data_IF_921915766140
#
_entry.id   IF_921915766140
#
_cell.length_a   1.000
_cell.length_b   1.000
_cell.length_c   1.000
_cell.angle_alpha   90.00
_cell.angle_beta   90.00
_cell.angle_gamma   90.00
#
_symmetry.space_group_name_H-M   'P 1'
#
loop_
_entity.id
_entity.type
_entity.pdbx_description
1 polymer ?
#
# COMPACT_ATOMS: atom_id res chain seq x y z
N UNK A 1 6.76 -5.93 3.01
CA UNK A 1 6.00 -7.20 3.12
C UNK A 1 5.70 -7.86 1.99
N UNK A 2 7.01 -8.68 2.12
CA UNK A 2 7.07 -10.23 0.34
C UNK A 2 6.65 -11.28 1.64
N UNK A 3 6.24 -12.20 0.64
CA UNK A 3 6.15 -13.33 0.65
C UNK A 3 5.45 -14.31 -0.09
N UNK A 4 4.87 -15.86 -0.36
CA UNK A 4 3.77 -16.61 -1.57
C UNK A 4 2.62 -16.49 -0.99
N UNK A 5 2.14 -16.23 -1.80
CA UNK A 5 0.16 -16.03 -1.72
C UNK A 5 -0.04 -17.60 -0.90
N UNK A 6 -0.79 -16.98 0.08
CA UNK A 6 -1.60 -18.00 1.48
C UNK A 6 -0.48 -17.49 2.65
N UNK A 7 1.01 -17.13 2.85
CA UNK A 7 1.89 -17.14 3.47
C UNK A 7 1.46 -16.25 5.00
N UNK A 8 0.32 -15.69 4.91
CA UNK A 8 -0.47 -14.88 5.79
C UNK A 8 -0.25 -12.95 5.76
N UNK A 9 0.43 -12.97 4.76
CA UNK A 9 0.53 -11.61 4.47
C UNK A 9 -0.49 -10.41 5.12
N UNK A 10 -1.67 -10.69 4.26
CA UNK A 10 -3.01 -10.12 4.69
C UNK A 10 -3.62 -9.91 5.86
N UNK A 11 -3.65 -11.85 6.90
CA UNK A 11 -3.57 -11.68 7.89
C UNK A 11 -2.70 -10.75 9.04
N UNK A 12 -1.79 -10.81 8.87
CA UNK A 12 -0.83 -9.68 9.55
C UNK A 12 -1.00 -8.54 8.94
N UNK A 13 -1.66 -8.22 8.12
CA UNK A 13 -2.28 -6.31 7.69
C UNK A 13 -3.29 -6.37 8.45
N UNK A 14 -4.34 -7.41 8.62
CA UNK A 14 -5.76 -7.19 9.37
C UNK A 14 -5.46 -7.49 10.56
N UNK A 15 -4.37 -7.71 10.84
CA UNK A 15 -4.27 -8.21 12.79
C UNK A 15 -3.58 -6.78 12.95
N UNK A 16 -2.64 -6.00 12.06
CA UNK A 16 -2.05 -4.78 12.72
C UNK A 16 -3.15 -3.92 12.54
N UNK A 17 -4.55 -3.78 11.95
CA UNK A 17 -5.14 -3.39 11.55
C UNK A 17 -6.28 -2.78 12.57
N UNK A 18 -6.18 -3.84 13.51
CA UNK A 18 -7.19 -4.39 14.59
C UNK A 18 -8.44 -5.27 13.89
N UNK A 19 -8.28 -5.57 12.61
CA UNK A 19 -9.41 -6.13 12.00
C UNK A 19 -9.47 -7.89 12.58
N UNK A 20 -8.39 -8.29 13.23
CA UNK A 20 -8.20 -9.81 13.47
C UNK A 20 -7.40 -9.60 14.93
N UNK A 21 -8.00 -9.89 15.88
CA UNK A 21 -7.29 -10.35 17.19
C UNK A 21 -6.57 -11.73 17.37
N UNK A 22 -5.00 -11.34 17.54
CA UNK A 22 -4.06 -12.40 17.59
C UNK A 22 -4.31 -13.46 18.42
N UNK A 23 -4.24 -14.76 18.15
CA UNK A 23 -4.22 -15.93 19.48
C UNK A 23 -3.53 -15.56 20.79
N UNK A 24 -2.03 -15.34 20.33
CA UNK A 24 -1.60 -15.58 21.39
C UNK A 24 -0.75 -13.60 20.98
N UNK A 25 -0.06 -12.90 22.34
CA UNK A 25 0.69 -12.06 22.02
C UNK A 25 -0.76 -10.52 22.12
N UNK A 26 0.52 -9.48 21.89
CA UNK A 26 -0.45 -8.19 21.76
C UNK A 26 0.79 -7.10 20.41
N UNK A 27 -0.64 -6.39 19.89
CA UNK A 27 0.18 -5.41 18.86
C UNK A 27 0.64 -3.88 19.65
N UNK A 28 1.79 -3.70 19.52
CA UNK A 28 1.96 -1.99 20.23
C UNK A 28 2.27 -1.26 19.39
N UNK A 29 1.86 -0.18 19.58
CA UNK A 29 2.23 1.06 18.64
C UNK A 29 2.89 2.11 19.53
N UNK A 30 4.19 2.50 18.79
CA UNK A 30 5.06 3.59 18.97
C UNK A 30 5.68 4.69 18.62
N UNK A 31 5.20 5.69 18.97
CA UNK A 31 5.58 7.28 18.36
C UNK A 31 6.74 7.87 19.49
N UNK A 32 7.77 8.14 18.77
CA UNK A 32 8.92 8.50 19.29
C UNK A 32 9.36 7.98 20.01
N UNK A 33 9.25 6.89 19.80
CA UNK A 33 10.13 5.58 20.87
C UNK A 33 9.15 5.33 22.01
N UNK A 34 7.87 6.70 22.37
CA UNK A 34 6.87 5.97 23.30
C UNK A 34 6.17 5.25 22.54
N UNK A 35 5.14 4.21 24.18
CA UNK A 35 3.97 3.41 23.75
C UNK A 35 2.99 4.45 23.63
N UNK A 36 1.61 4.11 22.41
CA UNK A 36 1.03 4.52 21.98
C UNK A 36 -0.56 3.78 21.96
N UNK A 37 -1.58 4.14 22.38
CA UNK A 37 -3.09 3.25 21.93
C UNK A 37 -3.18 3.38 20.66
N UNK A 38 -2.99 3.41 19.42
CA UNK A 38 -3.19 3.42 18.20
C UNK A 38 -2.67 4.60 17.47
N UNK A 39 -2.38 4.69 16.48
CA UNK A 39 -1.73 5.57 14.83
C UNK A 39 -3.25 5.64 14.07
N UNK A 40 -3.25 7.01 13.77
CA UNK A 40 -4.07 6.80 12.04
C UNK A 40 -3.29 5.95 11.18
N UNK A 41 -3.97 5.32 10.87
CA UNK A 41 -3.96 4.62 9.92
C UNK A 41 -4.56 4.80 8.71
N UNK A 42 -4.30 5.16 7.18
CA UNK A 42 -4.42 4.83 6.01
C UNK A 42 -4.48 3.21 5.66
N UNK A 43 -5.39 2.87 4.62
CA UNK A 43 -5.55 1.00 4.33
C UNK A 43 -5.86 1.11 3.12
N UNK A 44 -4.98 0.75 2.19
CA UNK A 44 -5.46 0.54 0.68
C UNK A 44 -5.53 -1.13 0.83
N UNK A 45 -6.70 -1.73 0.52
CA UNK A 45 -6.82 -2.80 0.60
C UNK A 45 -6.73 -3.50 -1.11
N UNK A 46 -6.00 -4.47 -1.04
CA UNK A 46 -5.81 -5.40 -2.20
C UNK A 46 -7.15 -5.40 -3.28
N UNK A 47 -8.10 -6.07 -2.96
CA UNK A 47 -9.29 -5.93 -3.90
C UNK A 47 -10.38 -4.82 -3.45
N UNK A 48 -10.47 -4.00 -4.15
CA UNK A 48 -11.83 -2.99 -3.58
C UNK A 48 -12.76 -3.38 -5.16
N UNK A 49 -13.88 -4.16 -4.51
CA UNK A 49 -15.05 -3.82 -5.85
C UNK A 49 -15.88 -2.84 -5.61
N UNK A 50 -15.83 -2.20 -6.98
CA UNK A 50 -16.30 -0.91 -7.30
C UNK A 50 -17.51 -1.41 -8.14
N UNK A 51 -18.92 -0.68 -8.12
CA UNK A 51 -20.26 -0.97 -8.76
C UNK A 51 -19.71 -0.15 -9.90
N UNK A 52 -19.08 -0.33 -10.88
CA UNK A 52 -18.97 0.70 -12.18
C UNK A 52 -19.80 1.59 -12.21
N UNK A 53 -21.07 1.32 -11.93
CA UNK A 53 -22.64 2.26 -12.91
C UNK A 53 -22.21 3.36 -11.33
N UNK A 54 -21.88 2.83 -10.07
CA UNK A 54 -22.15 4.29 -9.03
C UNK A 54 -21.79 4.86 -9.64
N UNK A 55 -22.55 6.41 -9.32
CA UNK A 55 -21.91 7.70 -10.19
C UNK A 55 -21.24 8.69 -8.60
N UNK A 56 -20.31 7.85 -8.29
CA UNK A 56 -19.58 8.72 -7.34
C UNK A 56 -18.13 9.33 -7.79
N UNK A 57 -18.21 10.73 -7.75
CA UNK A 57 -16.86 11.34 -8.19
C UNK A 57 -15.78 10.32 -7.55
N UNK A 58 -14.45 11.10 -8.06
CA UNK A 58 -12.94 10.88 -7.56
C UNK A 58 -13.14 11.62 -6.57
N UNK A 59 -13.40 13.04 -6.25
CA UNK A 59 -13.40 13.50 -5.18
C UNK A 59 -13.86 12.93 -3.82
N UNK A 60 -15.48 12.70 -3.60
CA UNK A 60 -15.98 12.00 -2.99
C UNK A 60 -15.45 10.45 -2.71
N UNK A 61 -15.04 10.13 -3.59
CA UNK A 61 -14.10 8.28 -3.05
C UNK A 61 -13.30 9.28 -2.29
N UNK A 62 -12.39 10.27 -2.38
CA UNK A 62 -10.83 10.74 -1.65
C UNK A 62 -11.48 10.99 -0.29
N UNK A 63 -12.73 12.31 -0.01
CA UNK A 63 -13.30 12.37 0.82
C UNK A 63 -14.03 11.40 1.81
N UNK A 64 -14.75 10.32 1.05
CA UNK A 64 -15.00 9.08 2.32
C UNK A 64 -13.85 8.42 2.98
N UNK A 65 -12.85 8.85 2.83
CA UNK A 65 -11.76 8.32 3.69
C UNK A 65 -11.63 9.34 5.23
N UNK A 66 -12.76 10.12 5.17
CA UNK A 66 -12.74 11.01 6.53
C UNK A 66 -14.20 10.27 7.35
N UNK A 67 -14.48 9.53 6.69
CA UNK A 67 -16.01 8.95 7.27
C UNK A 67 -15.66 8.30 8.79
N UNK A 68 -14.22 7.91 8.94
CA UNK A 68 -13.97 7.04 10.09
C UNK A 68 -13.89 8.17 11.98
N UNK A 69 -14.34 9.07 11.62
CA UNK A 69 -14.44 10.51 12.27
C UNK A 69 -15.86 11.38 12.74
N UNK A 70 -16.34 10.75 11.66
CA UNK A 70 -18.21 12.02 11.42
C UNK A 70 -18.56 10.74 11.38
N UNK A 71 -20.00 10.87 12.10
CA UNK A 71 -21.12 10.17 11.79
C UNK A 71 -22.21 10.53 10.45
N UNK A 72 -22.51 9.24 10.05
CA UNK A 72 -23.00 9.37 8.92
C UNK A 72 -23.84 9.95 7.96
N UNK A 73 -24.12 11.42 8.96
CA UNK A 73 -25.30 12.51 8.62
C UNK A 73 -24.02 13.84 8.18
N UNK A 74 -22.99 14.05 8.73
CA UNK A 74 -21.77 14.97 8.94
C UNK A 74 -21.68 15.63 7.34
N UNK A 75 -21.56 16.72 6.85
CA UNK A 75 -21.51 17.54 5.69
C UNK A 75 -19.65 17.82 6.14
N UNK A 76 -19.64 17.13 4.87
CA UNK A 76 -17.97 17.39 4.87
C UNK A 76 -17.93 19.35 4.87
N UNK A 77 -16.60 20.05 6.01
CA UNK A 77 -16.58 21.16 5.85
C UNK A 77 -15.68 21.91 5.06
N UNK A 78 -15.77 23.29 5.03
CA UNK A 78 -14.22 23.75 4.13
C UNK A 78 -12.70 23.57 4.53
N UNK A 79 -12.66 22.49 5.80
CA UNK A 79 -11.31 22.46 6.13
C UNK A 79 -11.17 20.53 5.02
N UNK A 80 -11.78 19.78 5.25
CA UNK A 80 -12.61 18.60 4.72
C UNK A 80 -12.25 18.85 3.64
N UNK A 81 -12.82 20.02 2.72
CA UNK A 81 -13.31 19.67 1.09
C UNK A 81 -11.95 20.44 0.39
N UNK A 82 -11.10 21.12 1.14
CA UNK A 82 -9.30 21.24 1.00
C UNK A 82 -8.40 20.50 1.32
N UNK A 83 -8.57 19.61 2.23
CA UNK A 83 -7.84 18.33 2.02
C UNK A 83 -7.72 17.42 0.79
N UNK A 84 -9.19 17.48 0.77
CA UNK A 84 -9.19 16.40 -0.43
C UNK A 84 -8.89 16.92 -1.64
N UNK A 85 -8.83 18.34 -2.16
CA UNK A 85 -8.26 19.64 -2.78
C UNK A 85 -6.80 18.91 -2.96
N UNK A 86 -6.25 19.70 -1.88
CA UNK A 86 -4.49 19.56 -1.87
C UNK A 86 -4.25 17.59 -2.12
N UNK A 87 -4.79 16.55 -1.52
CA UNK A 87 -4.69 15.57 -2.11
C UNK A 87 -4.57 14.66 -3.46
N UNK A 88 -5.78 15.59 -4.30
CA UNK A 88 -6.63 15.33 -5.78
C UNK A 88 -5.34 16.11 -6.16
N UNK A 89 -4.81 17.01 -5.57
CA UNK A 89 -3.48 17.95 -6.78
C UNK A 89 -2.38 17.14 -6.51
N UNK A 90 -1.98 16.59 -5.19
CA UNK A 90 -0.80 15.45 -5.00
C UNK A 90 -0.69 14.50 -6.09
N UNK A 91 -1.88 13.93 -6.03
CA UNK A 91 -1.94 12.57 -6.77
C UNK A 91 -2.13 12.93 -8.47
N UNK A 92 -2.21 14.15 -8.82
CA UNK A 92 -2.34 14.64 -10.00
C UNK A 92 -3.78 13.80 -10.63
N UNK A 93 -5.44 14.69 -9.91
CA UNK A 93 -6.21 14.21 -10.56
C UNK A 93 -7.37 15.35 -10.76
N UNK A 94 -6.58 15.88 -10.63
CA UNK A 94 -7.53 17.56 -10.73
C UNK A 94 -8.48 17.33 -12.14
N UNK A 95 -7.69 16.96 -13.42
CA UNK A 95 -8.56 16.61 -14.46
C UNK A 95 -9.25 15.94 -14.36
N UNK A 96 -9.38 14.99 -13.48
CA UNK A 96 -10.39 14.40 -13.30
C UNK A 96 -11.09 13.96 -11.96
N UNK A 97 -10.84 14.73 -11.37
CA UNK A 97 -11.49 15.13 -9.79
C UNK A 97 -13.03 14.87 -9.52
N UNK A 98 -13.96 15.45 -10.72
CA UNK A 98 -15.51 15.49 -10.72
C UNK A 98 -16.14 13.92 -11.83
N UNK A 99 -15.65 13.51 -12.59
CA UNK A 99 -15.89 12.43 -12.70
C UNK A 99 -16.07 11.34 -12.28
N UNK A 100 -17.16 10.34 -12.18
CA UNK A 100 -17.20 9.43 -12.01
C UNK A 100 -16.24 8.09 -11.83
N UNK A 101 -16.16 7.30 -10.89
CA UNK A 101 -15.00 6.50 -10.31
C UNK A 101 -14.64 5.34 -11.35
N UNK A 102 -15.82 4.83 -12.04
CA UNK A 102 -15.95 4.03 -12.93
C UNK A 102 -15.48 4.23 -14.55
N UNK A 103 -15.44 5.59 -14.45
CA UNK A 103 -15.12 6.54 -15.80
C UNK A 103 -13.86 6.54 -15.72
N UNK A 104 -12.93 6.94 -15.19
CA UNK A 104 -11.31 6.76 -15.59
C UNK A 104 -10.38 5.80 -15.80
N UNK A 105 -9.35 5.94 -15.76
CA UNK A 105 -7.95 5.06 -16.07
C UNK A 105 -8.05 3.63 -14.88
N UNK A 106 -7.98 2.90 -14.83
CA UNK A 106 -7.23 1.55 -14.01
C UNK A 106 -6.13 3.06 -12.84
N UNK A 107 -5.18 2.91 -13.56
CA UNK A 107 -4.45 3.88 -12.60
C UNK A 107 -4.74 5.66 -11.73
N UNK A 108 -5.48 6.01 -12.87
CA UNK A 108 -5.92 7.09 -11.96
C UNK A 108 -7.39 6.84 -11.07
N UNK A 109 -7.40 5.58 -11.27
CA UNK A 109 -8.73 4.64 -10.05
C UNK A 109 -7.64 4.22 -8.99
N UNK A 110 -6.43 4.05 -9.31
CA UNK A 110 -5.68 3.32 -8.09
C UNK A 110 -5.11 4.39 -7.40
N UNK A 111 -4.74 5.87 -7.89
CA UNK A 111 -4.46 7.04 -7.28
C UNK A 111 -5.80 7.63 -6.43
N UNK A 112 -6.67 8.06 -6.78
CA UNK A 112 -7.93 8.18 -6.25
C UNK A 112 -8.66 6.91 -4.91
N UNK A 113 -7.33 6.18 -5.15
CA UNK A 113 -7.87 5.31 -3.71
C UNK A 113 -6.63 5.31 -2.49
N UNK A 114 -5.83 5.27 -3.29
CA UNK A 114 -4.95 5.67 -2.58
C UNK A 114 -5.03 7.35 -1.81
N UNK A 115 -5.68 8.76 -2.36
CA UNK A 115 -5.89 9.70 -1.93
C UNK A 115 -6.85 9.09 -0.73
N UNK A 116 -7.81 8.33 -0.97
CA UNK A 116 -8.79 8.04 -0.01
C UNK A 116 -8.34 7.67 1.59
N UNK A 117 -7.14 6.61 1.07
CA UNK A 117 -6.54 6.66 2.64
C UNK A 117 -5.35 7.74 3.06
N UNK A 118 -5.38 8.65 2.39
CA UNK A 118 -4.55 9.50 2.51
C UNK A 118 -5.25 11.10 3.16
N UNK A 119 -6.60 10.95 2.86
CA UNK A 119 -6.89 11.92 3.22
C UNK A 119 -7.39 12.41 4.76
N UNK A 120 -6.98 11.44 5.84
CA UNK A 120 -7.32 11.39 6.88
C UNK A 120 -5.53 11.54 7.81
N UNK A 121 -4.80 11.91 6.86
CA UNK A 121 -3.60 12.46 7.26
C UNK A 121 -2.84 11.13 8.42
N UNK A 122 -2.26 9.83 7.43
CA UNK A 122 -2.13 9.08 8.28
C UNK A 122 -0.46 9.18 9.25
N UNK A 123 -0.66 8.59 9.77
CA UNK A 123 0.80 8.31 10.53
C UNK A 123 1.64 7.07 10.04
N UNK A 124 0.51 5.96 9.51
CA UNK A 124 0.97 4.75 8.43
C UNK A 124 0.44 4.58 7.24
N UNK A 125 0.37 4.65 6.17
CA UNK A 125 -0.09 4.16 5.42
C UNK A 125 0.39 2.45 4.96
N UNK A 126 -0.91 2.06 4.69
CA UNK A 126 -1.11 0.55 4.50
C UNK A 126 -1.49 0.40 2.92
N UNK A 127 -1.05 -0.39 1.84
CA UNK A 127 -0.69 -0.27 0.83
C UNK A 127 -0.74 -1.80 0.38
N UNK A 128 -1.78 -2.50 0.33
CA UNK A 128 -1.59 -3.93 -0.17
C UNK A 128 -1.54 -3.98 -1.61
N UNK A 129 -0.74 -4.42 -2.17
CA UNK A 129 -1.25 -4.92 -3.90
C UNK A 129 -0.94 -3.54 -4.77
N UNK A 130 -0.40 -2.35 -3.81
CA UNK A 130 -0.91 -1.30 -5.24
C UNK A 130 -0.77 -0.83 -6.40
N UNK A 131 0.32 -2.48 -6.87
CA UNK A 131 0.01 -1.93 -8.71
C UNK A 131 -0.47 -2.83 -8.95
N UNK A 132 -1.57 -3.52 -8.59
CA UNK A 132 -2.06 -4.49 -9.20
C UNK A 132 -3.20 -4.04 -10.89
N UNK A 133 -3.43 -3.15 -10.68
CA UNK A 133 -3.91 -1.63 -12.21
C UNK A 133 -3.46 -1.06 -13.05
N UNK A 134 -1.73 -1.23 -12.63
CA UNK A 134 -0.92 0.06 -13.18
C UNK A 134 -0.10 -0.52 -14.33
N UNK A 135 0.35 0.25 -15.24
CA UNK A 135 1.47 -0.36 -16.04
C UNK A 135 2.63 0.39 -15.35
N UNK A 136 3.76 -0.79 -16.36
CA UNK A 136 4.94 -0.66 -15.55
C UNK A 136 5.46 1.04 -15.76
N UNK A 137 5.44 1.57 -16.93
CA UNK A 137 5.38 2.97 -17.09
C UNK A 137 4.82 3.84 -16.13
N UNK A 138 3.69 3.69 -15.66
CA UNK A 138 2.59 4.71 -14.04
C UNK A 138 3.03 3.94 -12.95
N UNK A 139 3.86 2.90 -12.96
CA UNK A 139 4.09 2.30 -11.72
C UNK A 139 5.61 2.94 -11.09
N UNK A 140 6.34 3.42 -11.81
CA UNK A 140 7.57 4.43 -10.93
C UNK A 140 6.75 5.68 -10.84
N UNK A 141 5.84 6.50 -11.69
CA UNK A 141 5.27 7.53 -10.79
C UNK A 141 4.64 7.13 -9.33
N UNK A 142 3.73 5.64 -9.49
CA UNK A 142 3.31 5.76 -8.34
C UNK A 142 4.62 5.87 -7.03
N UNK A 143 5.57 5.07 -6.81
CA UNK A 143 6.78 5.30 -6.50
C UNK A 143 7.36 6.23 -5.70
N UNK A 144 7.03 7.73 -6.83
CA UNK A 144 8.22 8.90 -6.77
C UNK A 144 7.15 9.66 -5.95
N UNK A 145 5.59 9.05 -6.35
CA UNK A 145 4.76 9.91 -5.29
C UNK A 145 4.62 9.69 -3.86
N UNK A 146 5.03 7.78 -3.59
CA UNK A 146 4.97 7.55 -2.56
C UNK A 146 6.24 7.79 -2.21
N UNK A 147 7.61 8.06 -2.12
CA UNK A 147 8.50 8.66 -1.43
C UNK A 147 8.21 9.78 -0.58
N UNK A 148 7.22 10.83 -1.89
CA UNK A 148 7.13 12.04 -1.04
C UNK A 148 5.90 11.83 0.20
N UNK A 149 5.30 10.86 0.11
CA UNK A 149 4.64 10.97 1.27
C UNK A 149 5.03 10.43 2.23
N UNK A 150 6.27 9.42 1.88
CA UNK A 150 7.24 8.66 3.10
C UNK A 150 8.06 9.47 3.86
N UNK A 151 8.15 11.19 3.56
CA UNK A 151 8.61 12.18 4.50
C UNK A 151 7.84 12.15 5.40
N UNK A 152 6.30 12.57 5.75
CA UNK A 152 5.84 12.48 6.57
C UNK A 152 4.63 11.70 7.18
N UNK A 153 4.89 10.33 6.49
CA UNK A 153 4.39 8.98 6.74
C UNK A 153 5.18 7.67 6.79
N UNK A 154 4.68 6.58 7.78
CA UNK A 154 5.35 5.85 7.30
C UNK A 154 4.64 4.83 6.26
N UNK A 155 5.55 3.84 5.70
CA UNK A 155 4.67 3.17 4.40
C UNK A 155 4.81 1.94 4.59
N UNK A 156 4.06 1.07 4.83
CA UNK A 156 3.81 -0.39 5.16
C UNK A 156 3.71 -0.99 3.39
N UNK A 157 3.98 -1.52 2.67
CA UNK A 157 3.96 -2.02 1.58
C UNK A 157 3.43 -3.50 1.51
N UNK A 158 2.48 -4.02 0.88
CA UNK A 158 2.88 -5.65 0.54
C UNK A 158 2.67 -5.80 -0.88
N UNK A 159 3.54 -6.95 -1.27
CA UNK A 159 3.78 -6.91 -2.81
C UNK A 159 4.29 -7.96 -2.54
N UNK A 160 4.23 -9.05 -4.11
CA UNK A 160 4.92 -10.18 -4.47
C UNK A 160 5.56 -9.66 -5.74
N UNK A 161 5.94 -8.49 -6.10
CA UNK A 161 6.86 -8.04 -6.56
C UNK A 161 8.01 -7.66 -6.06
N UNK A 162 9.16 -8.82 -6.06
CA UNK A 162 10.40 -8.12 -4.82
C UNK A 162 11.26 -7.44 -5.77
N UNK A 163 11.60 -7.27 -7.57
CA UNK A 163 12.61 -6.71 -7.91
C UNK A 163 12.22 -5.20 -7.77
N UNK A 164 10.78 -4.57 -7.78
CA UNK A 164 10.34 -3.34 -7.67
C UNK A 164 10.26 -3.32 -5.86
N UNK A 165 10.16 -3.71 -5.28
CA UNK A 165 10.50 -3.54 -3.73
C UNK A 165 11.73 -3.27 -3.32
N UNK A 166 12.55 -4.07 -3.64
CA UNK A 166 14.03 -4.04 -3.35
C UNK A 166 14.58 -2.77 -3.64
N UNK A 167 14.24 -2.16 -5.05
CA UNK A 167 14.51 -0.45 -4.76
C UNK A 167 14.18 0.46 -4.48
N UNK A 168 12.84 0.13 -3.97
CA UNK A 168 11.73 1.54 -3.35
C UNK A 168 11.90 1.87 -2.12
N UNK A 169 12.14 0.31 -1.09
CA UNK A 169 12.02 0.13 0.27
C UNK A 169 13.12 0.10 1.26
N UNK A 170 13.50 0.59 2.40
CA UNK A 170 14.67 0.32 3.56
C UNK A 170 14.54 -0.96 3.73
N UNK A 171 13.62 -1.63 4.27
CA UNK A 171 13.99 -2.91 5.18
C UNK A 171 12.21 -3.58 4.42
N UNK A 172 12.68 -5.59 4.49
CA UNK A 172 11.47 -6.21 4.33
C UNK A 172 11.48 -6.71 5.29
N UNK A 173 10.07 -7.02 5.24
CA UNK A 173 8.87 -8.36 6.24
C UNK A 173 8.81 -9.48 5.39
N UNK A 174 9.61 -10.47 5.23
CA UNK A 174 8.90 -11.89 5.21
C UNK A 174 8.18 -12.33 5.85
N UNK A 175 7.18 -12.71 5.10
CA UNK A 175 5.69 -13.77 5.99
C UNK A 175 5.66 -15.20 5.08
N UNK A 176 5.55 -15.92 5.65
CA UNK A 176 5.81 -17.19 5.06
C UNK A 176 5.70 -18.24 6.54
N UNK A 177 4.21 -18.08 7.19
CA UNK A 177 3.97 -18.77 8.11
C UNK A 177 4.68 -17.90 9.38
N UNK A 178 6.05 -17.85 9.57
CA UNK A 178 6.69 -17.23 10.32
C UNK A 178 6.90 -15.91 9.79
N UNK A 179 7.45 -14.86 10.41
CA UNK A 179 7.93 -13.28 10.37
C UNK A 179 9.33 -12.81 10.46
N UNK A 180 9.89 -12.62 9.02
CA UNK A 180 11.15 -12.53 9.72
C UNK A 180 11.37 -11.03 9.33
N UNK A 181 12.14 -10.26 9.71
CA UNK A 181 12.86 -8.35 9.55
C UNK A 181 14.47 -8.72 8.93
N UNK A 182 14.52 -7.93 7.67
CA UNK A 182 15.35 -7.47 7.54
C UNK A 182 15.79 -6.64 6.80
N UNK A 183 16.73 -5.73 7.41
CA UNK A 183 17.11 -4.26 6.75
C UNK A 183 17.40 -4.77 4.64
N UNK A 184 16.97 -3.81 3.88
CA UNK A 184 17.71 -4.31 2.33
C UNK A 184 18.70 -4.33 2.02
N UNK A 185 19.94 -3.93 3.02
CA UNK A 185 21.61 -4.46 2.28
C UNK A 185 21.98 -5.45 3.05
N UNK A 186 20.91 -6.40 3.82
CA UNK A 186 21.25 -7.89 3.83
C UNK A 186 20.82 -8.66 3.79
N UNK A 187 19.46 -8.40 2.53
CA UNK A 187 18.73 -9.12 1.19
C UNK A 187 19.68 -9.68 0.45
N UNK A 188 19.84 -11.35 0.55
CA UNK A 188 20.54 -12.04 -0.38
C UNK A 188 19.49 -13.37 -1.18
N UNK A 189 20.08 -13.90 -2.56
CA UNK A 189 19.53 -14.88 -2.85
C UNK A 189 18.45 -15.62 -1.90
N UNK A 190 19.66 -16.08 -1.12
CA UNK A 190 19.14 -17.66 0.00
C UNK A 190 18.43 -16.88 0.91
N UNK A 191 18.33 -16.16 1.23
CA UNK A 191 17.42 -15.45 2.34
C UNK A 191 15.88 -14.83 1.42
N UNK A 192 15.78 -14.66 0.41
CA UNK A 192 14.31 -14.88 -0.59
C UNK A 192 13.71 -16.06 -1.08
N UNK A 193 15.16 -17.17 -1.43
CA UNK A 193 14.70 -18.81 -1.52
C UNK A 193 14.30 -19.20 -0.21
N UNK A 194 14.61 -18.93 0.68
CA UNK A 194 14.03 -19.63 2.15
C UNK A 194 12.74 -19.13 2.71
N UNK A 195 12.82 -17.50 2.21
CA UNK A 195 11.59 -17.31 2.36
C UNK A 195 10.02 -17.57 1.65
N UNK A 196 10.31 -18.13 0.21
CA UNK A 196 9.42 -18.51 -1.03
C UNK A 196 9.07 -19.67 -1.02
N UNK A 197 10.23 -20.24 -0.28
CA UNK A 197 10.60 -22.06 -0.54
C UNK A 197 9.65 -22.32 -2.53
N UNK A 198 10.62 -21.39 -3.15
CA UNK A 198 11.27 -21.97 -4.34
C UNK A 198 12.62 -21.10 -4.84
N UNK A 199 13.56 -21.74 -5.85
CA UNK A 199 14.30 -21.22 -6.26
C UNK A 199 14.13 -20.06 -7.56
N UNK A 200 15.28 -18.84 -6.76
CA UNK A 200 14.71 -17.69 -7.79
C UNK A 200 16.98 -17.09 -8.26
N UNK A 201 16.42 -16.70 -9.14
CA UNK A 201 17.66 -16.22 -9.73
C UNK A 201 17.42 -14.38 -9.57
N UNK A 202 18.10 -13.93 -8.85
CA UNK A 202 18.42 -12.32 -9.15
C UNK A 202 19.39 -12.00 -9.92
N UNK A 203 19.02 -11.83 -11.47
CA UNK A 203 19.90 -11.69 -12.41
C UNK A 203 20.04 -9.76 -12.99
N UNK A 204 21.04 -9.45 -12.53
CA UNK A 204 21.73 -8.24 -12.51
C UNK A 204 22.19 -7.69 -14.11
N UNK A 205 21.25 -7.08 -15.06
CA UNK A 205 21.66 -6.77 -15.86
C UNK A 205 22.24 -5.17 -15.57
N UNK A 206 23.12 -4.91 -15.62
CA UNK A 206 23.58 -3.20 -14.93
C UNK A 206 23.08 -3.06 -13.39
N UNK A 207 22.74 -2.23 -12.88
CA UNK A 207 22.89 -2.05 -11.67
C UNK A 207 21.83 -2.07 -11.22
N UNK A 208 21.27 -2.94 -11.77
CA UNK A 208 18.96 -3.41 -11.18
C UNK A 208 19.19 -5.43 -11.71
N UNK A 209 18.68 -5.59 -10.56
CA UNK A 209 18.60 -7.00 -10.42
C UNK A 209 17.46 -7.47 -10.85
N UNK A 210 17.29 -8.41 -12.14
CA UNK A 210 15.92 -8.78 -12.20
C UNK A 210 15.66 -10.15 -12.05
N UNK A 211 14.21 -10.70 -11.74
CA UNK A 211 13.62 -11.68 -11.81
C UNK A 211 13.67 -12.65 -12.92
N UNK A 212 14.19 -14.01 -13.11
CA UNK A 212 14.34 -15.36 -14.18
C UNK A 212 13.61 -16.12 -13.36
N UNK A 213 12.01 -16.45 -13.90
CA UNK A 213 11.55 -18.14 -13.21
C UNK A 213 12.40 -19.48 -14.45
N UNK A 214 13.49 -20.11 -13.56
CA UNK A 214 13.80 -20.99 -14.09
C UNK A 214 12.51 -21.94 -14.65
N UNK A 215 12.43 -22.19 -15.75
CA UNK A 215 11.50 -23.14 -16.53
C UNK A 215 11.58 -24.54 -15.81
N UNK A 216 11.03 -25.16 -15.09
CA UNK A 216 10.37 -26.57 -14.68
C UNK A 216 10.85 -27.65 -16.23
N UNK A 217 11.92 -28.04 -16.40
CA UNK A 217 11.63 -28.98 -16.93
C UNK A 217 11.14 -30.21 -16.89
N UNK A 218 10.35 -30.77 -17.19
CA UNK A 218 9.75 -31.78 -16.60
C UNK A 218 10.54 -33.20 -16.93
#
# INVERSE_FOLDING_TARGET
IIGPNGGGKTTLVKTILGLLKPIKGKIQFYREGQSTPSLRIGYLPQYTTFDRKFPISVRDVILSGLHGKHFVWHRFGTSDQQKADDIIHLLELDNCAHNAIGEISGGQRQRALIGRALVCDPEILILDEPNTYIDKKNQDKLYELLKQVNTHCAILLVSHDIGTVLRNVRNIVCVNHNVHYHPVSEVDEKLIEDSFGCPFQLVAHGQIPHRILENHTD
#
